data_IF_981543399593
#
_entry.id   IF_981543399593
#
_cell.length_a   1.000
_cell.length_b   1.000
_cell.length_c   1.000
_cell.angle_alpha   90.00
_cell.angle_beta   90.00
_cell.angle_gamma   90.00
#
_symmetry.space_group_name_H-M   'P 1'
#
loop_
_entity.id
_entity.type
_entity.pdbx_description
1 polymer ?
#
# COMPACT_ATOMS: atom_id res chain seq x y z
N UNK A 1 9.46 27.28 -53.17
CA UNK A 1 11.13 26.51 -53.01
C UNK A 1 11.95 27.61 -52.31
N UNK A 2 11.29 28.89 -52.08
CA UNK A 2 11.58 30.34 -50.65
C UNK A 2 11.59 29.87 -49.31
N UNK A 3 10.10 28.95 -49.43
CA UNK A 3 9.55 28.91 -47.95
C UNK A 3 10.27 27.30 -47.31
N UNK A 4 10.73 26.75 -47.70
CA UNK A 4 11.91 25.71 -46.99
C UNK A 4 12.82 25.51 -46.64
N UNK A 5 13.30 26.87 -47.15
CA UNK A 5 15.08 27.30 -46.85
C UNK A 5 15.15 28.43 -45.46
N UNK A 6 14.02 28.79 -45.45
CA UNK A 6 13.44 29.99 -43.98
C UNK A 6 13.32 28.98 -43.06
N UNK A 7 12.50 27.96 -43.29
CA UNK A 7 12.31 27.00 -42.06
C UNK A 7 13.38 26.06 -41.66
N UNK A 8 14.42 25.89 -42.71
CA UNK A 8 15.48 25.04 -42.36
C UNK A 8 16.62 26.24 -41.22
N UNK A 9 16.82 27.30 -41.59
CA UNK A 9 17.22 28.47 -40.79
C UNK A 9 17.00 28.83 -39.46
N UNK A 10 15.75 28.35 -39.35
CA UNK A 10 15.28 28.47 -37.76
C UNK A 10 15.23 27.41 -37.17
N UNK A 11 14.90 26.35 -37.66
CA UNK A 11 15.78 24.73 -37.25
C UNK A 11 17.27 24.63 -36.59
N UNK A 12 17.59 25.64 -37.70
CA UNK A 12 19.29 25.69 -37.42
C UNK A 12 19.54 26.16 -36.07
N UNK A 13 18.95 27.52 -36.36
CA UNK A 13 19.12 28.00 -34.88
C UNK A 13 18.95 28.05 -33.52
N UNK A 14 18.18 26.91 -33.50
CA UNK A 14 17.62 26.63 -31.87
C UNK A 14 18.00 25.48 -31.48
N UNK A 15 19.20 24.80 -32.86
CA UNK A 15 19.90 23.66 -32.27
C UNK A 15 21.49 24.14 -32.14
N UNK A 16 22.25 25.00 -31.80
CA UNK A 16 23.11 26.05 -31.45
C UNK A 16 22.96 25.40 -29.85
N UNK A 17 23.13 24.21 -29.47
CA UNK A 17 23.20 23.49 -28.08
C UNK A 17 24.74 24.26 -27.47
N UNK A 18 24.75 25.57 -26.84
CA UNK A 18 25.95 25.52 -25.98
C UNK A 18 25.83 24.16 -24.94
N UNK A 19 27.09 23.63 -25.54
CA UNK A 19 26.91 22.38 -24.38
C UNK A 19 28.03 23.30 -23.50
N UNK A 20 27.88 24.18 -23.08
CA UNK A 20 28.09 23.86 -21.32
C UNK A 20 28.17 22.83 -20.85
N UNK A 21 28.88 21.98 -20.46
CA UNK A 21 29.12 21.18 -19.76
C UNK A 21 28.65 21.80 -18.02
N UNK A 22 27.26 21.74 -18.25
CA UNK A 22 26.72 21.84 -16.96
C UNK A 22 27.60 20.29 -16.03
N UNK A 23 28.35 20.79 -15.55
CA UNK A 23 28.59 19.75 -14.21
C UNK A 23 27.10 19.59 -13.55
N UNK A 24 26.33 18.47 -13.96
CA UNK A 24 25.48 18.48 -12.87
C UNK A 24 25.48 18.22 -11.35
N UNK A 25 25.64 19.61 -11.20
CA UNK A 25 25.02 19.75 -9.88
C UNK A 25 24.00 18.99 -8.59
N UNK A 26 25.05 17.71 -8.76
CA UNK A 26 23.96 17.02 -7.82
C UNK A 26 22.63 17.94 -6.88
N UNK A 27 21.21 17.64 -7.51
CA UNK A 27 20.26 18.18 -7.01
C UNK A 27 19.83 17.59 -5.45
N UNK A 28 20.26 18.31 -4.93
CA UNK A 28 19.97 18.01 -2.81
C UNK A 28 18.40 18.30 -3.37
N UNK A 29 17.97 17.78 -3.36
CA UNK A 29 16.48 17.92 -2.65
C UNK A 29 16.07 17.67 -1.34
N UNK A 30 14.95 18.49 -0.51
CA UNK A 30 14.31 18.47 0.88
C UNK A 30 13.53 17.20 0.88
N UNK A 31 13.95 15.83 1.53
CA UNK A 31 12.44 15.01 1.69
C UNK A 31 12.20 15.29 3.01
N UNK A 32 10.75 14.73 3.48
CA UNK A 32 10.55 14.00 4.93
C UNK A 32 11.21 12.34 5.44
N UNK A 33 11.66 12.61 6.37
CA UNK A 33 12.55 11.09 7.16
C UNK A 33 10.96 10.59 7.00
N UNK A 34 10.67 9.17 6.58
CA UNK A 34 10.06 7.95 6.91
C UNK A 34 10.77 7.22 7.64
N UNK A 35 9.82 6.53 8.25
CA UNK A 35 9.80 5.66 9.08
C UNK A 35 9.02 3.89 8.76
N UNK A 36 9.88 3.21 7.92
CA UNK A 36 9.10 2.58 7.74
C UNK A 36 8.69 1.20 8.33
N UNK A 37 7.79 0.83 7.95
CA UNK A 37 6.57 -0.64 8.98
C UNK A 37 6.96 -1.42 8.26
N UNK A 38 7.22 -3.23 8.96
CA UNK A 38 7.46 -4.02 8.02
C UNK A 38 6.03 -4.30 7.29
N UNK A 39 4.91 -3.69 7.37
CA UNK A 39 4.38 -3.70 6.59
C UNK A 39 3.85 -2.54 5.71
N UNK A 40 4.26 -1.37 5.71
CA UNK A 40 3.95 -0.67 4.89
C UNK A 40 4.00 -1.14 3.32
N UNK A 41 4.98 -2.03 2.83
CA UNK A 41 4.81 -2.46 2.00
C UNK A 41 3.36 -3.27 0.98
N UNK A 42 2.62 -3.37 2.18
CA UNK A 42 0.97 -4.26 1.82
C UNK A 42 0.42 -3.57 1.74
N UNK A 43 0.55 -2.06 1.41
CA UNK A 43 -0.27 -1.18 1.02
C UNK A 43 0.63 -0.44 -0.17
N UNK A 44 1.74 -1.10 -1.11
CA UNK A 44 1.71 -1.19 -1.97
C UNK A 44 1.70 -1.67 -3.24
N UNK A 45 1.92 -1.66 -4.60
CA UNK A 45 1.00 -2.11 -5.72
C UNK A 45 1.86 -3.20 -5.99
N UNK A 46 2.94 -3.79 -4.93
CA UNK A 46 4.11 -4.81 -5.33
C UNK A 46 3.75 -5.58 -3.92
N UNK A 47 2.40 -6.57 -3.58
CA UNK A 47 2.28 -7.18 -2.91
C UNK A 47 2.69 -8.46 -2.60
N UNK A 48 2.90 -9.24 -3.81
CA UNK A 48 3.77 -10.72 -4.20
C UNK A 48 4.85 -10.71 -3.18
N UNK A 49 6.18 -9.67 -3.55
CA UNK A 49 7.55 -10.21 -3.39
C UNK A 49 7.30 -9.19 -1.78
N UNK A 50 6.34 -8.94 -1.21
CA UNK A 50 6.50 -8.89 0.74
C UNK A 50 6.99 -10.23 1.31
N UNK A 51 8.15 -10.14 1.55
CA UNK A 51 8.77 -11.24 2.37
C UNK A 51 8.02 -11.15 3.83
N UNK A 52 7.85 -10.13 4.51
CA UNK A 52 7.31 -10.20 5.41
C UNK A 52 6.32 -11.05 6.12
N UNK A 53 5.21 -10.69 5.17
CA UNK A 53 3.72 -11.35 4.88
C UNK A 53 4.15 -13.10 4.91
N UNK A 54 4.82 -13.35 4.41
CA UNK A 54 5.03 -15.15 4.05
C UNK A 54 5.48 -15.39 5.28
N UNK A 55 5.49 -14.96 6.44
CA UNK A 55 6.07 -15.56 7.73
C UNK A 55 4.58 -15.54 8.50
N UNK A 56 3.77 -17.43 8.94
CA UNK A 56 3.17 -17.38 9.74
C UNK A 56 2.78 -16.27 10.58
N UNK A 57 3.39 -16.26 11.62
CA UNK A 57 3.03 -15.17 12.81
C UNK A 57 2.32 -14.17 11.86
N UNK A 58 3.42 -13.16 10.95
CA UNK A 58 2.52 -12.33 10.32
C UNK A 58 1.63 -11.91 9.72
N UNK A 59 1.46 -13.26 8.94
CA UNK A 59 -0.06 -13.53 8.63
C UNK A 59 -1.18 -13.30 9.46
N UNK A 60 -0.97 -14.44 10.85
CA UNK A 60 -1.97 -14.25 11.57
C UNK A 60 -2.35 -13.03 12.09
N UNK A 61 -0.96 -12.28 12.18
CA UNK A 61 -0.94 -10.58 13.15
C UNK A 61 -1.60 -9.88 12.18
N UNK A 62 -2.19 -9.80 10.64
CA UNK A 62 -2.55 -9.25 9.56
C UNK A 62 -3.77 -9.51 9.97
N UNK A 63 -4.25 -10.79 9.86
CA UNK A 63 -5.66 -12.16 9.70
C UNK A 63 -6.47 -10.98 11.20
N UNK A 64 -5.78 -11.47 11.67
CA UNK A 64 -6.37 -10.68 13.20
C UNK A 64 -7.10 -9.50 13.76
N UNK A 65 -6.04 -8.89 12.90
CA UNK A 65 -5.99 -6.87 13.27
C UNK A 65 -7.62 -6.70 12.23
N UNK A 66 -7.11 -7.39 10.98
CA UNK A 66 -8.36 -7.42 9.83
C UNK A 66 -9.49 -7.61 10.01
N UNK A 67 -9.61 -8.68 10.66
CA UNK A 67 -10.85 -9.48 11.31
C UNK A 67 -11.58 -8.57 12.70
N UNK A 68 -10.62 -8.51 13.71
CA UNK A 68 -11.05 -6.96 14.91
C UNK A 68 -11.82 -5.42 13.68
N UNK A 69 -10.98 -5.32 12.81
CA UNK A 69 -11.32 -3.65 12.66
C UNK A 69 -11.49 -3.34 11.32
N UNK A 70 -11.38 -4.43 10.44
CA UNK A 70 -11.94 -4.28 8.61
C UNK A 70 -12.76 -5.08 8.28
N UNK A 71 -12.58 -6.81 8.31
CA UNK A 71 -13.74 -7.33 7.77
C UNK A 71 -15.15 -7.03 7.68
N UNK A 72 -15.46 -7.05 9.08
CA UNK A 72 -16.87 -6.92 9.56
C UNK A 72 -17.34 -5.52 8.48
N UNK A 73 -16.67 -4.56 8.37
CA UNK A 73 -16.85 -3.45 7.49
C UNK A 73 -16.70 -3.58 6.04
N UNK A 74 -15.72 -3.57 5.76
CA UNK A 74 -15.51 -4.23 4.40
C UNK A 74 -14.99 -5.00 3.32
N UNK A 75 -15.19 -6.14 3.85
CA UNK A 75 -15.13 -7.72 3.86
C UNK A 75 -17.04 -8.05 3.01
N UNK A 76 -17.39 -6.85 1.89
CA UNK A 76 -18.69 -7.19 1.53
C UNK A 76 -18.98 -8.28 0.35
N UNK A 77 -20.17 -8.58 0.30
CA UNK A 77 -20.26 -9.80 -1.45
C UNK A 77 -20.14 -9.33 -2.15
N UNK A 78 -20.21 -8.12 -2.89
CA UNK A 78 -19.95 -7.20 -3.91
C UNK A 78 -18.35 -7.11 -4.29
N UNK A 79 -17.91 -6.90 -2.66
CA UNK A 79 -15.84 -7.15 -3.10
C UNK A 79 -15.42 -8.40 -3.59
N UNK A 80 -16.47 -9.34 -2.95
CA UNK A 80 -16.15 -11.32 -3.06
C UNK A 80 -16.48 -11.73 -4.07
N UNK A 81 -17.43 -10.84 -5.07
CA UNK A 81 -17.85 -11.10 -6.61
C UNK A 81 -17.31 -10.57 -7.14
N UNK A 82 -16.63 -9.73 -6.88
CA UNK A 82 -16.18 -8.76 -8.22
C UNK A 82 -15.29 -10.11 -9.18
N UNK A 83 -15.46 -9.42 -10.30
CA UNK A 83 -14.99 -10.17 -11.63
C UNK A 83 -14.66 -9.34 -12.48
N UNK A 84 -12.99 -9.23 -13.18
CA UNK A 84 -11.55 -9.58 -12.24
C UNK A 84 -11.82 -8.82 -10.71
N UNK A 85 -10.86 -9.75 -10.02
CA UNK A 85 -10.69 -9.65 -8.80
C UNK A 85 -9.36 -8.86 -9.14
N UNK A 86 -8.86 -7.41 -8.53
CA UNK A 86 -7.77 -6.38 -8.99
C UNK A 86 -7.65 -6.13 -7.52
N UNK A 87 -5.97 -6.22 -6.92
CA UNK A 87 -5.77 -5.64 -5.54
C UNK A 87 -4.32 -5.66 -5.93
N UNK A 88 -3.50 -4.16 -6.15
CA UNK A 88 -1.96 -3.91 -6.19
C UNK A 88 -1.91 -5.00 -7.35
N UNK A 89 -0.42 -6.00 -7.45
CA UNK A 89 0.03 -6.59 -8.50
C UNK A 89 -0.98 -7.70 -8.52
N UNK A 90 -2.81 -8.44 -7.86
CA UNK A 90 -3.14 -9.00 -7.98
C UNK A 90 -4.13 -9.45 -8.61
N UNK A 91 -4.68 -10.24 -9.26
CA UNK A 91 -5.09 -10.83 -10.30
C UNK A 91 -5.28 -11.76 -10.36
N UNK A 92 -6.77 -11.42 -10.89
CA UNK A 92 -7.64 -13.11 -10.82
C UNK A 92 -8.93 -13.08 -11.40
N UNK A 93 -9.47 -13.58 -12.66
CA UNK A 93 -9.97 -13.34 -13.72
C UNK A 93 -11.10 -14.51 -13.42
N UNK A 94 -11.70 -14.48 -11.93
CA UNK A 94 -12.70 -15.32 -11.09
C UNK A 94 -12.77 -14.47 -9.68
N UNK A 95 -14.07 -14.80 -9.33
CA UNK A 95 -14.19 -14.00 -8.19
C UNK A 95 -13.33 -13.87 -7.02
N UNK A 96 -13.35 -13.29 -6.17
CA UNK A 96 -12.48 -13.98 -5.02
C UNK A 96 -12.85 -15.23 -4.01
N UNK A 97 -13.92 -15.01 -4.17
CA UNK A 97 -14.66 -16.19 -3.05
C UNK A 97 -14.21 -17.45 -3.77
N UNK A 98 -14.60 -17.32 -5.43
CA UNK A 98 -14.42 -18.80 -5.78
C UNK A 98 -12.86 -19.28 -6.10
N UNK A 99 -11.77 -17.96 -5.88
CA UNK A 99 -10.74 -18.22 -5.75
C UNK A 99 -10.02 -18.82 -4.16
N UNK A 100 -11.01 -18.30 -3.04
CA UNK A 100 -10.53 -19.06 -2.08
C UNK A 100 -11.36 -20.72 -1.83
N UNK A 101 -12.36 -21.14 -2.46
CA UNK A 101 -13.07 -22.26 -2.55
C UNK A 101 -11.79 -23.15 -3.16
N UNK A 102 -11.69 -22.60 -3.97
CA UNK A 102 -10.58 -23.46 -4.94
C UNK A 102 -9.30 -23.65 -4.21
N UNK A 103 -8.81 -22.77 -2.98
CA UNK A 103 -7.50 -23.21 -2.87
C UNK A 103 -7.83 -23.76 -1.40
N UNK A 104 -9.10 -23.88 -0.99
CA UNK A 104 -9.38 -24.67 0.11
C UNK A 104 -9.20 -26.25 -0.13
N UNK A 105 -10.58 -26.11 -1.28
CA UNK A 105 -10.53 -27.54 -1.74
C UNK A 105 -9.32 -28.50 -2.54
N UNK A 106 -8.03 -27.83 -2.64
CA UNK A 106 -6.98 -28.17 -2.98
C UNK A 106 -5.82 -28.36 -2.18
N UNK A 107 -6.23 -28.11 -1.17
CA UNK A 107 -4.81 -28.27 -0.07
C UNK A 107 -4.49 -29.53 0.36
N UNK A 108 -5.56 -30.17 0.93
CA UNK A 108 -5.03 -31.68 1.20
C UNK A 108 -4.81 -32.27 -0.48
N UNK A 109 -5.22 -32.36 -1.54
CA UNK A 109 -4.57 -33.34 -2.47
C UNK A 109 -4.32 -32.34 -4.15
N UNK A 110 -3.68 -31.13 -3.28
CA UNK A 110 -3.12 -30.30 -4.38
C UNK A 110 -1.78 -31.25 -5.60
N UNK A 111 -1.28 -31.96 -5.11
CA UNK A 111 -0.84 -32.69 -6.13
C UNK A 111 -1.43 -33.06 -7.57
N UNK A 112 -2.76 -33.25 -7.05
CA UNK A 112 -3.55 -34.01 -8.57
C UNK A 112 -4.35 -32.56 -9.13
N UNK A 113 -4.06 -31.28 -8.10
CA UNK A 113 -4.66 -30.39 -8.67
C UNK A 113 -3.80 -29.03 -10.22
N UNK A 114 -5.10 -28.68 -10.72
CA UNK A 114 -4.11 -28.02 -11.96
C UNK A 114 -2.81 -27.01 -11.23
N UNK A 115 -1.90 -27.00 -12.56
CA UNK A 115 -0.41 -26.63 -12.16
C UNK A 115 -0.47 -25.54 -11.10
N UNK A 116 -1.33 -24.53 -11.36
CA UNK A 116 -1.35 -23.15 -10.82
C UNK A 116 -1.70 -23.55 -9.36
N UNK A 117 -2.52 -24.32 -8.61
CA UNK A 117 -2.88 -24.53 -6.96
C UNK A 117 -1.99 -25.30 -6.40
N UNK A 118 -0.99 -26.31 -7.49
CA UNK A 118 0.13 -27.21 -7.11
C UNK A 118 1.41 -26.11 -6.71
N UNK A 119 1.73 -25.37 -7.62
CA UNK A 119 2.58 -24.58 -7.86
C UNK A 119 1.95 -23.34 -6.46
N UNK A 120 1.21 -23.30 -6.11
CA UNK A 120 0.69 -22.43 -4.88
C UNK A 120 0.74 -22.74 -3.63
N UNK A 121 0.74 -24.42 -3.38
CA UNK A 121 0.74 -24.92 -2.00
C UNK A 121 2.24 -25.27 -1.74
N UNK A 122 2.51 -25.71 -2.81
CA UNK A 122 4.42 -26.13 -2.80
C UNK A 122 5.24 -25.30 -2.52
N UNK A 123 4.76 -23.80 -2.63
CA UNK A 123 5.32 -22.21 -2.17
C UNK A 123 5.28 -22.58 -1.05
N UNK A 124 3.87 -22.53 -0.70
CA UNK A 124 3.40 -22.28 0.80
C UNK A 124 4.22 -23.41 2.10
N UNK A 125 4.64 -24.36 1.07
CA UNK A 125 5.21 -25.50 1.97
C UNK A 125 6.62 -25.00 2.42
N UNK A 126 7.24 -24.44 1.25
CA UNK A 126 8.17 -24.31 1.18
C UNK A 126 9.02 -23.12 2.51
N UNK A 127 8.06 -22.05 1.81
CA UNK A 127 7.65 -20.96 2.85
C UNK A 127 7.01 -21.09 4.85
N UNK A 128 6.94 -22.51 4.65
CA UNK A 128 6.51 -23.08 5.84
C UNK A 128 5.28 -22.24 6.40
N UNK A 129 4.41 -21.80 5.88
CA UNK A 129 3.28 -21.37 6.11
C UNK A 129 2.19 -21.35 5.27
N UNK A 130 2.16 -23.08 4.71
CA UNK A 130 0.77 -23.59 4.54
C UNK A 130 -0.41 -24.08 6.00
N UNK A 131 0.09 -24.17 6.36
CA UNK A 131 -1.10 -24.56 7.40
C UNK A 131 -1.65 -23.36 8.16
N UNK A 132 -0.97 -22.62 7.94
CA UNK A 132 -1.78 -20.92 8.50
C UNK A 132 -2.52 -20.17 7.55
N UNK A 133 -2.20 -20.60 6.09
CA UNK A 133 -2.68 -19.53 5.23
C UNK A 133 -3.96 -20.61 4.75
N UNK A 134 -3.87 -22.42 4.87
CA UNK A 134 -5.22 -22.99 5.05
C UNK A 134 -6.18 -22.19 5.83
N UNK A 135 -5.21 -22.40 7.05
CA UNK A 135 -6.38 -21.70 8.31
C UNK A 135 -7.00 -20.07 8.18
N UNK A 136 -6.15 -19.37 7.09
CA UNK A 136 -6.78 -18.27 7.60
C UNK A 136 -8.01 -17.87 6.33
N UNK A 137 -7.82 -18.79 5.00
CA UNK A 137 -8.66 -19.02 4.07
C UNK A 137 -10.22 -19.38 4.20
N UNK A 138 -10.14 -20.74 5.39
CA UNK A 138 -11.38 -21.10 6.17
C UNK A 138 -11.89 -20.12 6.97
N UNK A 139 -11.23 -19.44 7.78
CA UNK A 139 -11.76 -18.33 8.56
C UNK A 139 -12.52 -17.16 7.91
N UNK A 140 -11.70 -16.74 6.48
CA UNK A 140 -12.10 -15.63 5.63
C UNK A 140 -13.54 -16.40 5.04
N UNK A 141 -13.36 -17.77 4.70
CA UNK A 141 -14.56 -18.29 4.30
C UNK A 141 -15.69 -18.62 5.13
N UNK A 142 -15.38 -18.87 6.16
CA UNK A 142 -16.48 -19.13 7.17
C UNK A 142 -17.51 -17.81 7.86
N UNK A 143 -16.06 -16.17 7.72
CA UNK A 143 -17.33 -14.63 8.27
C UNK A 143 -17.95 -15.00 6.71
N UNK A 144 -17.11 -14.79 5.57
CA UNK A 144 -18.08 -14.43 4.22
C UNK A 144 -19.64 -15.44 4.43
N UNK A 145 -19.76 -16.64 5.01
CA UNK A 145 -20.96 -17.36 5.37
C UNK A 145 -21.54 -16.76 6.63
N UNK A 146 -21.29 -15.81 6.80
CA UNK A 146 -21.80 -14.94 8.34
C UNK A 146 -21.52 -15.69 9.80
N UNK A 147 -20.05 -16.33 9.94
CA UNK A 147 -19.89 -17.22 10.77
C UNK A 147 -19.26 -15.70 11.39
N UNK A 148 -19.37 -15.75 12.89
CA UNK A 148 -18.36 -14.50 13.82
C UNK A 148 -17.59 -15.84 14.61
N UNK A 149 -16.39 -15.16 13.96
CA UNK A 149 -14.90 -15.99 14.75
C UNK A 149 -14.63 -15.43 15.97
N UNK A 150 -14.11 -16.06 16.95
CA UNK A 150 -13.31 -15.44 17.58
C UNK A 150 -12.04 -14.62 17.78
N UNK A 151 -11.20 -13.47 18.03
CA UNK A 151 -10.51 -13.03 17.74
C UNK A 151 -9.05 -13.27 18.30
N UNK A 152 -8.41 -13.52 18.15
CA UNK A 152 -7.11 -14.24 18.61
C UNK A 152 -6.11 -12.86 19.31
N UNK A 153 -6.43 -12.25 20.46
CA UNK A 153 -6.17 -10.98 20.94
C UNK A 153 -4.32 -11.07 21.04
N UNK A 154 -3.89 -11.97 20.90
CA UNK A 154 -2.14 -12.24 20.96
C UNK A 154 -1.36 -11.96 19.60
N UNK A 155 -2.07 -11.96 18.65
CA UNK A 155 -1.78 -11.62 17.00
C UNK A 155 -2.46 -10.11 17.06
N UNK A 156 -2.98 -9.52 18.15
CA UNK A 156 -3.88 -8.65 16.81
C UNK A 156 -2.72 -7.33 17.38
N UNK A 157 -2.30 -6.10 16.15
CA UNK A 157 -1.66 -5.04 16.17
C UNK A 157 -2.20 -3.59 16.36
N UNK A 158 -1.56 -3.68 17.39
CA UNK A 158 -2.29 -1.96 17.43
C UNK A 158 -2.10 -0.61 16.65
N UNK A 159 -0.80 -1.03 16.38
CA UNK A 159 -0.07 -0.03 15.20
C UNK A 159 -0.77 0.04 13.96
N UNK A 160 -1.43 -1.49 13.35
CA UNK A 160 -1.74 -2.02 12.18
C UNK A 160 -3.75 -1.02 11.94
N UNK A 161 -4.53 -1.77 13.10
CA UNK A 161 -5.49 -1.27 13.45
C UNK A 161 -5.62 -0.04 13.56
N UNK A 162 -4.65 0.72 14.30
CA UNK A 162 -4.79 2.28 14.50
C UNK A 162 -4.63 2.94 12.46
N UNK A 163 -3.61 2.27 12.30
CA UNK A 163 -3.54 2.58 10.56
C UNK A 163 -5.05 2.57 9.35
N UNK A 164 -5.68 1.03 10.13
CA UNK A 164 -6.61 0.84 9.10
C UNK A 164 -8.04 1.77 9.75
N UNK A 165 -7.96 2.12 11.08
CA UNK A 165 -9.01 3.29 11.76
C UNK A 165 -9.04 4.65 10.92
N UNK A 166 -7.56 5.64 11.02
CA UNK A 166 -7.32 6.31 10.10
C UNK A 166 -8.18 6.16 8.66
N UNK A 167 -7.62 5.00 7.83
CA UNK A 167 -8.27 5.02 6.45
C UNK A 167 -10.12 5.01 6.60
N UNK A 168 -10.76 4.44 7.73
CA UNK A 168 -11.75 4.28 7.91
C UNK A 168 -12.56 5.80 8.68
N UNK A 169 -11.70 6.78 8.64
CA UNK A 169 -12.38 8.05 9.27
C UNK A 169 -12.05 9.03 7.84
N UNK A 170 -11.86 8.64 6.69
CA UNK A 170 -11.75 9.69 5.75
C UNK A 170 -12.76 10.20 5.10
N UNK A 171 -14.37 9.67 5.29
CA UNK A 171 -15.79 9.34 4.66
C UNK A 171 -16.30 10.41 5.98
N UNK A 172 -16.06 10.62 7.12
CA UNK A 172 -16.35 11.65 8.04
C UNK A 172 -15.05 12.56 8.97
N UNK A 173 -14.19 12.97 7.86
CA UNK A 173 -12.97 13.69 8.48
C UNK A 173 -13.23 14.92 8.90
N UNK A 174 -13.06 15.34 10.26
CA UNK A 174 -12.92 16.40 10.98
C UNK A 174 -11.53 16.90 11.13
N UNK A 175 -11.61 18.25 11.96
CA UNK A 175 -10.58 18.71 12.52
C UNK A 175 -9.27 18.18 13.42
N UNK A 176 -10.57 17.17 14.31
CA UNK A 176 -10.17 16.57 15.77
C UNK A 176 -9.23 15.83 14.79
N UNK A 177 -10.25 14.80 14.33
CA UNK A 177 -9.27 13.81 13.39
C UNK A 177 -8.23 13.55 12.85
N UNK A 178 -8.07 14.99 12.01
CA UNK A 178 -7.07 15.37 11.22
C UNK A 178 -5.48 15.45 11.99
N UNK A 179 -6.23 16.53 13.22
CA UNK A 179 -5.03 16.89 13.83
C UNK A 179 -4.50 15.23 14.71
N UNK A 180 -5.15 14.02 14.98
CA UNK A 180 -5.36 13.15 15.73
C UNK A 180 -4.25 12.25 14.86
N UNK A 181 -4.40 12.07 13.60
CA UNK A 181 -3.69 11.53 12.23
C UNK A 181 -2.42 11.56 12.26
N UNK A 182 -2.73 13.04 11.88
CA UNK A 182 -1.52 13.83 12.03
C UNK A 182 0.25 13.79 13.02
N UNK A 183 -0.60 14.21 14.40
CA UNK A 183 0.34 13.48 15.74
C UNK A 183 0.57 11.87 15.92
N UNK A 184 -0.66 11.36 15.39
CA UNK A 184 0.33 9.82 15.17
C UNK A 184 1.11 9.59 14.25
N UNK A 185 0.95 10.07 13.31
CA UNK A 185 1.82 9.87 12.15
C UNK A 185 3.72 10.54 12.58
N UNK A 186 3.76 11.53 13.13
CA UNK A 186 4.84 12.27 13.59
C UNK A 186 5.29 11.59 14.80
N UNK A 187 4.33 11.03 16.03
CA UNK A 187 4.81 10.04 16.44
C UNK A 187 5.70 9.08 16.62
N UNK A 188 5.10 8.58 15.42
CA UNK A 188 5.84 7.23 14.52
C UNK A 188 7.11 7.37 13.76
N UNK A 189 7.26 8.54 13.97
CA UNK A 189 8.27 9.35 12.87
C UNK A 189 8.34 8.88 11.15
N UNK A 190 6.94 8.80 11.08
CA UNK A 190 6.69 8.90 9.60
C UNK A 190 6.19 10.24 9.23
N UNK A 191 7.03 10.96 9.14
CA UNK A 191 7.36 12.55 8.83
C UNK A 191 6.74 12.62 7.32
N UNK A 192 7.03 11.52 6.25
CA UNK A 192 6.24 12.15 4.50
C UNK A 192 5.19 12.22 4.86
N UNK A 193 4.89 10.39 5.24
CA UNK A 193 2.95 9.85 5.40
C UNK A 193 2.34 11.40 6.13
N UNK A 194 2.87 11.97 7.08
CA UNK A 194 2.35 13.10 7.79
C UNK A 194 2.01 14.03 6.61
N UNK A 195 3.24 14.50 6.27
CA UNK A 195 3.23 15.86 5.12
C UNK A 195 2.24 15.45 3.88
N UNK A 196 1.96 14.33 3.39
CA UNK A 196 1.12 14.01 2.48
C UNK A 196 0.17 13.62 2.95
N UNK A 197 -0.61 13.26 4.20
CA UNK A 197 -1.87 13.50 4.79
C UNK A 197 -2.37 14.64 5.09
N UNK A 198 -1.20 16.17 5.01
CA UNK A 198 -1.83 17.39 5.30
C UNK A 198 -2.26 17.96 3.42
N UNK A 199 -0.88 17.91 3.12
CA UNK A 199 -1.25 18.43 1.44
C UNK A 199 -2.02 17.75 -0.01
N UNK A 200 -1.29 15.79 0.43
CA UNK A 200 -1.95 15.25 -0.77
C UNK A 200 -2.40 14.45 -0.66
N UNK A 201 -3.75 14.46 -0.03
CA UNK A 201 -4.78 13.68 0.45
C UNK A 201 -6.05 14.82 0.49
N UNK A 202 -7.16 14.09 -0.54
CA UNK A 202 -7.64 15.24 -0.83
C UNK A 202 -9.32 15.59 0.48
N UNK A 203 -9.10 14.63 0.91
CA UNK A 203 -10.13 13.98 2.19
C UNK A 203 -9.92 15.64 3.46
N UNK A 204 -8.26 16.25 3.63
CA UNK A 204 -8.18 16.95 4.33
C UNK A 204 -7.93 17.85 3.40
N UNK A 205 -8.31 18.39 2.73
CA UNK A 205 -8.20 19.40 1.89
C UNK A 205 -9.02 20.99 2.21
N UNK A 206 -10.07 20.26 2.48
CA UNK A 206 -11.14 21.06 2.62
C UNK A 206 -11.16 21.67 4.83
N UNK A 207 -10.35 21.20 5.12
CA UNK A 207 -10.43 21.34 6.82
C UNK A 207 -9.44 22.26 6.81
N UNK A 208 -9.99 23.38 7.70
CA UNK A 208 -9.57 24.59 8.20
C UNK A 208 -8.31 24.12 9.43
N UNK A 209 -7.45 23.54 8.64
CA UNK A 209 -6.50 23.32 9.80
C UNK A 209 -4.63 24.45 9.21
N UNK A 210 -4.28 24.69 10.50
CA UNK A 210 -2.81 24.96 10.25
C UNK A 210 -1.65 24.19 9.82
N UNK A 211 -1.64 24.31 8.36
CA UNK A 211 -0.62 23.24 7.87
C UNK A 211 0.47 23.47 8.02
N UNK A 212 0.43 25.08 7.76
CA UNK A 212 2.07 25.45 7.75
C UNK A 212 3.01 24.82 8.65
N UNK A 213 2.02 25.86 10.57
CA UNK A 213 2.56 24.68 11.62
C UNK A 213 2.89 24.09 11.93
N UNK A 214 1.90 22.69 11.28
CA UNK A 214 2.45 21.06 11.63
C UNK A 214 3.60 21.16 11.03
N UNK A 215 3.50 21.36 9.52
CA UNK A 215 4.87 20.98 8.78
C UNK A 215 5.84 21.44 9.25
N UNK A 216 5.87 22.73 10.36
CA UNK A 216 6.75 23.21 10.79
C UNK A 216 7.38 22.25 11.91
N UNK A 217 7.08 21.10 12.19
CA UNK A 217 7.24 20.42 13.42
C UNK A 217 7.77 18.86 12.56
N UNK A 218 7.75 19.03 11.21
CA UNK A 218 8.47 17.56 10.65
C UNK A 218 9.76 17.44 10.00
N UNK A 219 10.49 16.65 10.33
CA UNK A 219 12.07 16.61 10.39
C UNK A 219 12.16 15.93 9.02
N UNK A 220 13.14 16.83 8.21
CA UNK A 220 13.32 16.81 7.01
C UNK A 220 14.84 16.32 7.10
N UNK A 221 15.38 15.90 5.79
CA UNK A 221 16.98 15.62 5.03
C UNK A 221 17.19 15.98 3.95
N UNK A 222 18.87 16.27 3.63
CA UNK A 222 18.91 16.71 2.13
C UNK A 222 18.84 15.59 1.27
N UNK A 223 19.10 14.72 0.60
CA UNK A 223 19.29 13.29 0.11
C UNK A 223 19.38 14.06 -1.62
N UNK A 224 20.23 13.32 -2.09
CA UNK A 224 20.93 13.34 -3.80
C UNK A 224 19.74 12.84 -4.39
N UNK A 225 19.22 13.49 -5.30
CA UNK A 225 17.93 13.00 -6.32
C UNK A 225 18.27 11.41 -6.96
N UNK A 226 19.46 11.52 -7.40
CA UNK A 226 20.37 10.10 -8.32
C UNK A 226 20.06 9.12 -7.41
N UNK A 227 20.34 9.20 -6.25
CA UNK A 227 20.67 7.74 -4.97
C UNK A 227 19.29 7.70 -4.22
N UNK A 228 18.66 8.29 -4.40
CA UNK A 228 16.84 8.38 -3.48
C UNK A 228 16.36 6.90 -3.85
N UNK A 229 16.53 5.81 -3.24
CA UNK A 229 15.80 4.88 -3.73
C UNK A 229 14.42 5.31 -3.23
N UNK A 230 12.98 5.11 -3.92
CA UNK A 230 11.53 5.64 -3.75
C UNK A 230 11.43 5.20 -2.53
N UNK A 231 11.22 6.02 -1.40
CA UNK A 231 10.59 5.31 0.08
C UNK A 231 9.05 5.07 -0.70
N UNK A 232 8.46 3.53 0.50
CA UNK A 232 7.43 3.82 0.16
C UNK A 232 7.12 3.88 1.71
N UNK A 233 5.77 4.70 0.75
CA UNK A 233 4.98 5.71 2.46
C UNK A 233 3.15 5.10 2.77
N UNK A 234 3.25 5.37 3.69
CA UNK A 234 2.13 4.32 3.87
C UNK A 234 0.90 5.19 3.27
N UNK A 235 1.04 6.48 3.46
CA UNK A 235 0.29 7.67 2.86
C UNK A 235 0.69 7.82 1.60
N UNK A 236 0.47 7.79 0.06
CA UNK A 236 0.20 8.22 -1.09
C UNK A 236 0.35 9.40 -1.50
N UNK A 237 0.98 9.86 -2.31
CA UNK A 237 -0.23 11.43 -2.60
C UNK A 237 -1.58 10.82 -3.89
N UNK A 238 -2.51 11.03 -3.41
CA UNK A 238 -3.61 10.99 -4.44
C UNK A 238 -4.35 12.00 -4.84
N UNK A 239 -3.81 12.61 -5.44
CA UNK A 239 -4.02 13.99 -5.71
C UNK A 239 -3.49 13.99 -7.28
N UNK A 240 -3.04 13.18 -8.23
CA UNK A 240 -2.74 12.94 -9.08
C UNK A 240 -4.05 12.14 -10.36
#
# INVERSE_FOLDING_TARGET
MRLLLLSLLIVGSLLSCNSQKQTTEQKNIEQYIEHQLPYTGLCSFQVRDNQWIRNPENILTVHETLKKSFYQKYLTEEILEETPFIYGDLYFNTPLKTKIDSLLLTYAEHQEATKYYREFWERRKQEKNDSTVNLVLGEVQAMMNGQTLEIREEYVNATLEKLIGIWGDFENMTVEKANAHFAFFKAMKMHQSAYNLLYENSHYEALRIHRDSLVATLVSEKVNWDTVDSRIVFIEDNTK
#
